data_IF_964490207421
#
_entry.id   IF_964490207421
#
_cell.length_a   1.000
_cell.length_b   1.000
_cell.length_c   1.000
_cell.angle_alpha   90.00
_cell.angle_beta   90.00
_cell.angle_gamma   90.00
#
_symmetry.space_group_name_H-M   'P 1'
#
loop_
_entity.id
_entity.type
_entity.pdbx_description
1 polymer ?
#
# COMPACT_ATOMS: atom_id res chain seq x y z
N UNK A 1 15.67 -6.61 24.03
CA UNK A 1 15.42 -5.15 24.48
C UNK A 1 15.09 -4.62 23.39
N UNK A 2 13.47 -4.27 23.24
CA UNK A 2 13.04 -3.22 22.27
C UNK A 2 13.55 -1.90 22.54
N UNK A 3 13.84 -0.82 21.99
CA UNK A 3 14.56 0.64 22.24
C UNK A 3 13.39 1.61 21.78
N UNK A 4 12.51 2.28 22.34
CA UNK A 4 11.69 3.18 21.53
C UNK A 4 12.01 4.81 21.80
N UNK A 5 11.60 5.26 20.89
CA UNK A 5 11.50 6.94 20.90
C UNK A 5 10.26 7.75 21.25
N UNK A 6 10.10 8.47 22.43
CA UNK A 6 9.15 9.50 23.13
C UNK A 6 8.59 9.86 21.46
N UNK A 7 7.65 10.04 20.84
CA UNK A 7 6.98 10.37 19.78
C UNK A 7 5.92 11.64 20.34
N UNK A 8 5.64 11.36 21.93
CA UNK A 8 4.52 12.39 22.47
C UNK A 8 4.57 12.02 23.82
N UNK A 9 4.16 13.05 24.74
CA UNK A 9 3.98 12.97 26.04
C UNK A 9 2.97 12.38 26.22
N UNK A 10 2.74 11.56 27.43
CA UNK A 10 1.87 11.16 27.82
C UNK A 10 1.83 9.92 28.88
N UNK A 11 0.60 8.94 29.34
CA UNK A 11 1.25 7.70 30.30
C UNK A 11 -0.33 7.39 29.19
N UNK A 12 -0.22 6.04 28.78
CA UNK A 12 -1.48 5.57 28.95
C UNK A 12 -1.71 4.12 29.51
N UNK A 13 -2.94 3.30 29.97
CA UNK A 13 -2.53 1.99 29.91
C UNK A 13 -4.46 1.55 30.04
N UNK A 14 -3.86 0.38 28.71
CA UNK A 14 -5.30 -0.11 28.12
C UNK A 14 -4.89 -1.36 28.21
N UNK A 15 -5.67 -2.19 27.26
CA UNK A 15 -5.45 -3.44 26.49
C UNK A 15 -4.21 -3.01 25.64
N UNK A 16 -3.20 -4.63 25.25
CA UNK A 16 -2.69 -4.45 24.10
C UNK A 16 -2.93 -4.54 22.99
N UNK A 17 -2.98 -4.03 21.79
CA UNK A 17 -3.15 -4.68 20.49
C UNK A 17 -2.22 -5.14 19.95
N UNK A 18 -2.26 -5.83 19.41
CA UNK A 18 -0.90 -6.44 18.53
C UNK A 18 -0.66 -6.13 16.99
N UNK A 19 -0.11 -4.97 16.66
CA UNK A 19 -0.75 -4.54 15.34
C UNK A 19 0.10 -5.77 14.29
N UNK A 20 -0.14 -6.26 13.72
CA UNK A 20 0.81 -7.32 12.96
C UNK A 20 0.58 -6.79 11.16
N UNK A 21 1.60 -6.04 10.78
CA UNK A 21 1.11 -6.71 9.23
C UNK A 21 1.78 -7.51 8.30
N UNK A 22 0.42 -7.72 7.47
CA UNK A 22 0.74 -9.30 6.65
C UNK A 22 2.09 -9.13 5.96
N UNK A 23 2.90 -10.59 5.89
CA UNK A 23 3.62 -10.77 5.45
C UNK A 23 3.52 -11.19 3.96
N UNK A 24 4.14 -10.77 3.15
CA UNK A 24 3.55 -11.53 1.22
C UNK A 24 4.95 -12.02 1.46
N UNK A 25 4.39 -13.71 0.74
CA UNK A 25 5.51 -14.18 0.11
C UNK A 25 5.42 -13.88 -1.45
N UNK A 26 5.86 -12.82 -2.33
CA UNK A 26 5.75 -13.05 -3.12
C UNK A 26 6.86 -13.52 -4.09
N UNK A 27 6.39 -14.58 -5.42
CA UNK A 27 7.26 -15.29 -5.82
C UNK A 27 6.53 -15.31 -7.21
N UNK A 28 7.76 -15.50 -7.87
CA UNK A 28 7.46 -15.27 -9.48
C UNK A 28 7.31 -16.70 -9.84
N UNK A 29 5.77 -16.59 -10.78
CA UNK A 29 5.03 -17.86 -11.51
C UNK A 29 4.87 -18.05 -12.77
N UNK A 30 4.77 -18.67 -13.20
CA UNK A 30 4.24 -18.87 -14.40
C UNK A 30 2.80 -19.21 -14.73
N UNK A 31 2.35 -17.86 -15.58
CA UNK A 31 0.43 -17.69 -15.59
C UNK A 31 0.11 -17.17 -16.80
N UNK A 32 -1.44 -17.04 -16.61
CA UNK A 32 -1.96 -17.06 -17.89
C UNK A 32 -2.33 -15.35 -17.83
N UNK A 33 -1.98 -14.89 -18.97
CA UNK A 33 -1.93 -13.35 -18.70
C UNK A 33 -3.66 -12.98 -18.96
N UNK A 34 -4.33 -13.74 -19.61
CA UNK A 34 -5.42 -12.71 -19.52
C UNK A 34 -6.48 -13.23 -18.29
N UNK A 35 -6.07 -14.09 -17.44
CA UNK A 35 -6.76 -14.21 -16.10
C UNK A 35 -5.98 -13.22 -15.19
N UNK A 36 -4.62 -13.06 -14.93
CA UNK A 36 -3.46 -12.14 -14.25
C UNK A 36 -4.24 -11.07 -14.59
N UNK A 37 -4.22 -10.47 -15.79
CA UNK A 37 -4.70 -9.03 -16.13
C UNK A 37 -6.44 -8.80 -15.64
N UNK A 38 -7.33 -9.68 -15.81
CA UNK A 38 -8.34 -9.24 -14.70
C UNK A 38 -8.69 -9.62 -13.18
N UNK A 39 -7.51 -10.56 -12.49
CA UNK A 39 -7.65 -10.22 -11.06
C UNK A 39 -6.36 -8.94 -10.87
N UNK A 40 -5.91 -8.71 -11.53
CA UNK A 40 -4.69 -7.25 -11.71
C UNK A 40 -5.89 -5.98 -11.88
N UNK A 41 -7.00 -6.07 -12.48
CA UNK A 41 -8.26 -5.01 -12.75
C UNK A 41 -9.35 -5.15 -11.31
N UNK A 42 -9.11 -6.22 -10.50
CA UNK A 42 -9.99 -6.23 -9.67
C UNK A 42 -9.31 -5.81 -8.18
N UNK A 43 -8.16 -6.11 -8.37
CA UNK A 43 -7.26 -5.58 -7.73
C UNK A 43 -7.04 -4.28 -7.45
N UNK A 44 -7.28 -3.22 -8.25
CA UNK A 44 -6.78 -1.86 -8.26
C UNK A 44 -7.97 -1.37 -8.12
N UNK A 45 -9.01 -1.38 -8.61
CA UNK A 45 -10.58 -0.98 -8.40
C UNK A 45 -11.09 -1.80 -6.35
N UNK A 46 -10.35 -2.47 -6.18
CA UNK A 46 -10.46 -2.28 -4.43
C UNK A 46 -9.49 -1.97 -3.98
N UNK A 47 -8.54 -1.85 -4.13
CA UNK A 47 -7.59 -1.00 -3.56
C UNK A 47 -7.62 0.80 -3.79
N UNK A 48 -8.29 1.20 -4.91
CA UNK A 48 -8.65 2.51 -4.68
C UNK A 48 -9.97 2.60 -3.98
N UNK A 49 -10.95 1.88 -3.83
CA UNK A 49 -12.28 1.55 -2.70
C UNK A 49 -11.47 1.76 -1.35
N UNK A 50 -10.68 1.39 -0.67
CA UNK A 50 -10.10 0.81 0.26
C UNK A 50 -9.30 1.98 0.55
N UNK A 51 -8.82 3.27 -0.26
CA UNK A 51 -8.30 4.22 0.32
C UNK A 51 -9.49 5.10 0.02
N UNK A 52 -10.35 5.36 -0.60
CA UNK A 52 -11.37 6.01 -0.55
C UNK A 52 -12.28 5.93 1.05
N UNK A 53 -12.39 4.50 1.32
CA UNK A 53 -12.86 4.56 2.55
C UNK A 53 -12.00 4.63 4.39
N UNK A 54 -11.02 4.50 3.86
CA UNK A 54 -10.06 5.23 4.53
C UNK A 54 -9.66 6.60 4.71
N UNK A 55 -9.41 7.31 4.31
CA UNK A 55 -9.99 9.01 3.67
C UNK A 55 -11.20 9.42 4.25
N UNK A 56 -12.16 8.63 3.85
CA UNK A 56 -13.69 9.17 4.51
C UNK A 56 -13.69 8.82 5.95
N UNK A 57 -12.62 7.80 6.55
CA UNK A 57 -13.18 7.79 8.12
C UNK A 57 -11.91 9.00 8.51
N UNK A 58 -10.73 8.96 8.45
CA UNK A 58 -9.78 10.06 8.58
C UNK A 58 -9.97 11.62 8.46
N UNK A 59 -11.37 11.56 7.57
CA UNK A 59 -11.59 13.08 7.61
C UNK A 59 -12.59 13.56 8.30
N UNK A 60 -13.10 12.65 9.47
CA UNK A 60 -13.64 12.97 10.66
C UNK A 60 -12.67 13.77 11.93
N UNK A 61 -11.38 13.45 11.54
CA UNK A 61 -10.91 13.72 12.85
C UNK A 61 -9.21 14.41 12.26
N UNK A 62 -8.93 14.01 11.32
CA UNK A 62 -7.57 14.82 10.91
C UNK A 62 -8.11 16.21 9.89
N UNK A 63 -7.10 17.23 9.40
CA UNK A 63 -6.71 18.30 8.97
C UNK A 63 -7.18 17.84 7.39
N UNK A 64 -7.44 18.80 6.63
CA UNK A 64 -7.57 18.79 4.88
C UNK A 64 -5.40 18.65 4.49
N UNK A 65 -4.92 19.40 4.87
CA UNK A 65 -3.59 18.91 4.91
C UNK A 65 -3.05 18.00 5.80
N UNK A 66 -3.61 16.98 6.35
CA UNK A 66 -2.93 15.67 6.73
C UNK A 66 -3.82 14.59 5.78
N UNK A 67 -5.17 14.66 5.34
CA UNK A 67 -5.71 14.16 4.22
C UNK A 67 -5.21 14.04 3.28
N UNK A 68 -4.36 15.03 2.20
CA UNK A 68 -3.34 15.48 1.01
C UNK A 68 -2.57 13.79 0.70
N UNK A 69 -1.88 13.50 1.77
CA UNK A 69 -1.42 11.85 1.17
C UNK A 69 -2.39 10.99 0.77
N UNK A 70 -3.89 10.67 1.07
CA UNK A 70 -4.64 9.68 0.45
C UNK A 70 -4.93 10.16 -0.67
N UNK A 71 -4.90 11.30 -1.23
CA UNK A 71 -4.87 11.95 -2.19
C UNK A 71 -3.79 11.44 -3.54
N UNK A 72 -2.59 11.84 -2.78
CA UNK A 72 -1.72 11.04 -3.81
C UNK A 72 -1.61 9.40 -3.68
N UNK A 73 -2.05 8.90 -2.90
CA UNK A 73 -1.82 7.14 -2.95
C UNK A 73 -3.17 7.31 -3.95
N UNK A 74 -4.81 7.95 -4.41
CA UNK A 74 -5.09 7.59 -4.55
C UNK A 74 -4.98 8.02 -6.29
N UNK A 75 -4.20 8.94 -6.70
CA UNK A 75 -3.62 9.59 -7.77
C UNK A 75 -2.56 7.83 -8.71
N UNK A 76 -2.08 7.76 -7.40
CA UNK A 76 -0.98 6.76 -7.65
C UNK A 76 -1.52 5.57 -8.09
N UNK A 77 -3.11 5.21 -7.30
CA UNK A 77 -3.79 3.92 -7.71
C UNK A 77 -4.53 4.01 -9.25
N UNK A 78 -4.52 5.21 -9.39
CA UNK A 78 -5.49 5.92 -10.68
C UNK A 78 -5.09 5.96 -11.80
N UNK A 79 -3.15 5.72 -12.05
CA UNK A 79 -2.25 5.91 -12.67
C UNK A 79 -1.96 5.07 -13.82
N UNK A 80 -2.58 5.47 -14.97
CA UNK A 80 -2.41 4.86 -16.41
C UNK A 80 -1.15 4.11 -16.53
N UNK A 81 0.15 4.51 -16.40
CA UNK A 81 1.46 4.41 -16.82
C UNK A 81 1.94 3.67 -15.48
N UNK A 82 1.87 3.70 -14.43
CA UNK A 82 2.21 2.55 -13.16
C UNK A 82 1.06 1.34 -13.39
N UNK A 83 -0.25 1.49 -13.96
CA UNK A 83 -0.97 0.38 -14.03
C UNK A 83 -0.47 -0.31 -15.38
N UNK A 84 0.12 0.25 -16.17
CA UNK A 84 0.39 -0.25 -17.86
C UNK A 84 1.78 -0.78 -17.76
N UNK A 85 2.85 -0.31 -17.02
CA UNK A 85 4.18 -0.95 -16.87
C UNK A 85 3.80 -2.57 -15.73
N UNK A 86 2.56 -2.61 -15.26
CA UNK A 86 2.60 -4.07 -14.53
C UNK A 86 1.64 -5.03 -15.62
N UNK A 87 0.99 -4.48 -16.60
CA UNK A 87 0.11 -5.10 -17.65
C UNK A 87 1.42 -5.58 -18.52
N UNK A 88 2.13 -4.47 -18.75
CA UNK A 88 3.02 -4.86 -19.82
C UNK A 88 4.47 -6.37 -19.40
N UNK A 89 4.23 -6.14 -17.47
CA UNK A 89 5.45 -7.27 -17.50
C UNK A 89 4.32 -8.60 -17.50
N UNK A 90 2.97 -8.62 -16.91
CA UNK A 90 2.38 -9.82 -16.69
C UNK A 90 2.50 -10.09 -18.26
N UNK A 91 1.50 -9.49 -19.51
CA UNK A 91 1.82 -9.70 -20.84
C UNK A 91 3.51 -10.38 -21.27
N UNK A 92 4.01 -9.76 -21.15
CA UNK A 92 5.71 -9.64 -21.99
C UNK A 92 6.21 -10.92 -21.00
N UNK A 93 5.94 -11.51 -20.01
CA UNK A 93 6.75 -12.05 -18.95
C UNK A 93 6.08 -13.40 -18.59
N UNK A 94 4.19 -13.44 -18.87
CA UNK A 94 3.82 -14.64 -18.66
C UNK A 94 3.66 -14.80 -17.20
N UNK A 95 3.98 -13.84 -16.02
CA UNK A 95 4.10 -14.05 -14.89
C UNK A 95 2.71 -13.02 -13.91
N UNK A 96 2.54 -14.01 -13.03
CA UNK A 96 1.72 -13.56 -11.81
C UNK A 96 1.38 -12.13 -11.27
N UNK A 97 0.28 -11.68 -11.25
CA UNK A 97 0.15 -10.25 -11.24
C UNK A 97 0.74 -9.19 -10.05
N UNK A 98 0.67 -10.61 -8.84
CA UNK A 98 1.54 -10.16 -7.34
C UNK A 98 3.34 -9.71 -7.80
N UNK A 99 3.47 -10.54 -8.23
CA UNK A 99 5.10 -10.55 -8.61
C UNK A 99 5.00 -9.56 -9.69
N UNK A 100 4.26 -9.13 -10.25
CA UNK A 100 4.63 -8.21 -11.73
C UNK A 100 4.66 -6.83 -10.90
N UNK A 101 3.49 -6.45 -9.67
CA UNK A 101 3.57 -5.70 -9.12
C UNK A 101 4.74 -5.37 -8.32
N UNK A 102 5.18 -5.90 -7.40
CA UNK A 102 6.44 -6.01 -7.23
C UNK A 102 7.61 -5.18 -7.62
N UNK A 103 7.64 -6.03 -8.97
CA UNK A 103 8.70 -5.66 -9.78
C UNK A 103 8.98 -4.57 -9.95
N UNK A 104 7.29 -4.12 -10.89
CA UNK A 104 7.58 -2.59 -11.36
C UNK A 104 7.76 -1.43 -9.90
N UNK A 105 6.87 -2.02 -8.93
CA UNK A 105 7.11 -1.23 -7.59
C UNK A 105 8.88 -0.85 -7.45
N UNK A 106 9.56 -1.76 -7.25
CA UNK A 106 10.71 -2.09 -6.76
C UNK A 106 11.35 -1.27 -7.67
N UNK A 107 11.48 -1.65 -9.17
CA UNK A 107 12.07 -0.73 -9.60
C UNK A 107 11.57 0.69 -10.18
N UNK A 108 10.42 1.24 -9.90
CA UNK A 108 9.74 2.79 -9.70
C UNK A 108 10.49 3.38 -8.22
N UNK A 109 10.75 2.74 -7.31
CA UNK A 109 11.24 2.93 -5.91
C UNK A 109 12.79 3.12 -6.30
N UNK A 110 13.25 2.19 -6.69
CA UNK A 110 14.90 2.83 -6.94
C UNK A 110 15.13 3.86 -7.71
N UNK A 111 14.32 3.96 -8.97
CA UNK A 111 14.25 5.01 -9.85
C UNK A 111 14.10 6.43 -8.86
N UNK A 112 13.00 6.49 -8.47
CA UNK A 112 12.60 7.67 -7.99
C UNK A 112 13.48 7.91 -6.63
N UNK A 113 14.22 6.81 -5.84
CA UNK A 113 15.37 6.94 -4.70
C UNK A 113 16.63 7.35 -5.27
N UNK A 114 17.04 7.41 -6.61
CA UNK A 114 18.10 7.86 -6.93
C UNK A 114 17.89 9.32 -7.66
N UNK A 115 16.78 9.86 -7.40
CA UNK A 115 16.44 11.59 -8.07
C UNK A 115 17.71 12.34 -6.91
N UNK A 116 18.13 13.39 -7.54
CA UNK A 116 18.49 14.48 -6.39
C UNK A 116 17.72 14.93 -5.91
N UNK A 117 16.33 15.13 -6.34
CA UNK A 117 15.10 16.00 -6.09
C UNK A 117 14.86 15.08 -4.75
N UNK A 118 14.48 15.88 -3.57
CA UNK A 118 13.96 15.38 -2.18
C UNK A 118 12.16 15.42 -2.06
N UNK A 119 11.41 15.89 -2.82
CA UNK A 119 9.91 15.88 -3.42
C UNK A 119 9.74 14.72 -3.75
N UNK A 120 10.78 14.17 -5.33
CA UNK A 120 10.91 12.99 -5.74
C UNK A 120 11.10 11.63 -5.27
N UNK A 121 12.35 11.86 -4.44
CA UNK A 121 12.68 10.89 -3.35
C UNK A 121 11.38 10.69 -2.27
N UNK A 122 10.74 11.22 -2.11
CA UNK A 122 9.26 11.06 -1.15
C UNK A 122 8.36 10.13 -1.06
N UNK A 123 8.08 10.27 -3.03
CA UNK A 123 7.11 9.97 -3.65
C UNK A 123 7.60 7.93 -3.56
N UNK A 124 8.75 7.98 -3.10
CA UNK A 124 9.23 6.14 -3.25
C UNK A 124 8.13 5.64 -2.02
N UNK A 125 8.08 6.65 -1.28
CA UNK A 125 7.07 6.09 -0.17
C UNK A 125 5.75 5.68 -0.42
N UNK A 126 4.92 6.67 -1.50
CA UNK A 126 3.97 6.62 -1.41
C UNK A 126 3.65 5.32 -2.73
N UNK A 127 4.69 5.07 -3.42
CA UNK A 127 4.72 3.51 -4.40
C UNK A 127 4.60 2.29 -3.49
N UNK A 128 5.69 2.30 -2.40
CA UNK A 128 5.28 1.19 -1.63
C UNK A 128 4.22 1.37 -0.99
N UNK A 129 3.90 1.82 -0.41
CA UNK A 129 2.78 1.95 0.64
C UNK A 129 1.20 1.46 -0.42
N UNK A 130 1.15 2.13 -1.59
CA UNK A 130 0.06 1.72 -2.54
C UNK A 130 0.07 0.19 -2.97
N UNK A 131 1.66 0.11 -3.37
CA UNK A 131 2.05 -1.27 -4.01
C UNK A 131 1.49 -2.67 -3.15
N UNK A 132 1.92 -2.31 -1.88
CA UNK A 132 1.86 -3.09 -0.87
C UNK A 132 0.27 -3.32 -0.23
N UNK A 133 -0.58 -2.53 -0.34
CA UNK A 133 -2.25 -2.79 -0.26
C UNK A 133 -2.83 -3.00 -1.49
N UNK A 134 -2.33 -3.15 -3.12
CA UNK A 134 -2.29 -3.66 -4.18
C UNK A 134 -2.34 -5.19 -3.94
N UNK A 135 -1.02 -5.39 -3.46
CA UNK A 135 -0.30 -7.09 -3.65
C UNK A 135 -1.11 -7.53 -2.45
N UNK A 136 -1.43 -6.96 -1.44
CA UNK A 136 -2.71 -7.48 -0.48
C UNK A 136 -4.03 -7.96 -0.80
N UNK A 137 -4.14 -7.02 -2.02
CA UNK A 137 -5.77 -7.50 -2.73
C UNK A 137 -5.34 -8.52 -3.24
N UNK A 138 -4.22 -8.42 -4.17
CA UNK A 138 -4.04 -9.39 -4.91
C UNK A 138 -3.73 -11.21 -4.47
N UNK A 139 -3.08 -11.03 -3.41
CA UNK A 139 -2.69 -12.15 -2.50
C UNK A 139 -4.23 -12.69 -1.23
N UNK A 140 -4.96 -11.70 -1.39
CA UNK A 140 -6.18 -12.33 -0.40
C UNK A 140 -5.48 -11.76 0.93
N UNK A 141 -4.54 -10.99 1.45
CA UNK A 141 -4.16 -10.44 2.75
C UNK A 141 -5.07 -9.45 3.59
N UNK A 142 -5.47 -8.97 4.49
CA UNK A 142 -5.97 -8.33 5.23
C UNK A 142 -5.08 -7.78 6.13
N UNK A 143 -5.32 -6.38 5.77
CA UNK A 143 -4.49 -4.98 6.29
C UNK A 143 -5.41 -4.66 7.67
N UNK A 144 -4.94 -5.14 8.74
CA UNK A 144 -5.56 -4.31 9.91
C UNK A 144 -6.13 -3.16 10.00
N UNK A 145 -7.34 -3.07 10.23
CA UNK A 145 -7.91 -1.86 10.30
C UNK A 145 -8.02 -0.89 11.53
N UNK A 146 -6.83 -0.27 11.85
CA UNK A 146 -7.54 0.48 13.59
C UNK A 146 -8.63 1.30 13.64
N UNK A 147 -9.15 1.47 12.71
CA UNK A 147 -10.61 2.81 12.70
C UNK A 147 -11.83 1.51 13.17
N UNK A 148 -11.38 0.33 13.15
CA UNK A 148 -12.94 -0.65 13.66
C UNK A 148 -12.69 -1.15 15.06
N UNK A 149 -11.09 -0.05 15.85
CA UNK A 149 -10.99 -0.84 17.47
C UNK A 149 -12.59 0.48 17.90
N UNK A 150 -13.10 -0.49 18.77
CA UNK A 150 -14.28 0.57 19.62
C UNK A 150 -14.00 0.84 21.06
N UNK A 151 -12.73 0.59 21.47
CA UNK A 151 -12.53 0.75 22.73
C UNK A 151 -10.76 0.94 22.60
N UNK A 152 -10.70 1.77 23.65
CA UNK A 152 -9.08 2.82 24.23
C UNK A 152 -7.97 0.59 24.05
N UNK A 153 -7.34 0.81 23.51
CA UNK A 153 -5.85 -0.16 23.44
C UNK A 153 -4.56 0.70 23.43
N UNK A 154 -3.64 -0.03 23.90
CA UNK A 154 -2.15 0.40 23.43
C UNK A 154 -1.62 -0.54 22.30
N UNK A 155 -1.14 0.37 21.16
CA UNK A 155 -0.72 -0.54 20.39
C UNK A 155 1.02 -0.92 20.29
N UNK A 156 0.79 -2.34 19.99
CA UNK A 156 2.33 -2.42 20.41
C UNK A 156 2.71 -3.74 18.76
#
# INVERSE_FOLDING_TARGET
MLKGIAASQGIAIAKVYKLVSPTLDIQKKDAVAEEELAKLDAAFKKTVSDIEKIKEVASKSLKEEELAIFDAHLMMANDPEFRGMIEAEITNNNVNAEYAADSVSTMMVSMFESMDDEYMRGRAADIRDVTFRLECNLTGKVIPNLATLDEPVVIV
#
